data_IF_919609645084
#
_entry.id   IF_919609645084
#
_cell.length_a   1.000
_cell.length_b   1.000
_cell.length_c   1.000
_cell.angle_alpha   90.00
_cell.angle_beta   90.00
_cell.angle_gamma   90.00
#
_symmetry.space_group_name_H-M   'P 1'
#
loop_
_entity.id
_entity.type
_entity.pdbx_description
1 polymer ?
#
# COMPACT_ATOMS: atom_id res chain seq x y z
N UNK A 1 19.74 0.92 38.55
CA UNK A 1 20.12 2.30 37.61
C UNK A 1 19.22 2.10 36.35
N UNK A 2 18.69 3.79 36.82
CA UNK A 2 17.83 4.48 35.53
C UNK A 2 17.95 4.34 33.96
N UNK A 3 17.61 3.79 33.30
CA UNK A 3 16.46 4.98 32.69
C UNK A 3 14.97 4.25 31.86
N UNK A 4 13.95 5.25 32.09
CA UNK A 4 12.98 5.11 31.55
C UNK A 4 13.14 6.35 29.91
N UNK A 5 12.85 6.25 28.45
CA UNK A 5 12.91 7.09 28.17
C UNK A 5 11.12 7.33 28.00
N UNK A 6 10.52 8.53 28.04
CA UNK A 6 9.41 8.76 27.57
C UNK A 6 9.12 9.58 26.42
N UNK A 7 8.08 9.79 25.79
CA UNK A 7 7.76 10.36 24.84
C UNK A 7 7.67 10.33 23.35
N UNK A 8 7.44 10.13 22.35
CA UNK A 8 6.81 10.74 21.07
C UNK A 8 5.45 10.47 20.79
N UNK A 9 4.26 10.91 20.56
CA UNK A 9 3.60 10.71 20.23
C UNK A 9 4.02 10.84 18.91
N UNK A 10 3.56 10.00 17.54
CA UNK A 10 4.12 10.41 16.17
C UNK A 10 2.86 10.55 15.45
N UNK A 11 2.36 11.86 15.78
CA UNK A 11 1.38 12.72 15.00
C UNK A 11 1.31 11.84 13.47
N UNK A 12 0.31 11.42 12.99
CA UNK A 12 -0.46 11.66 11.53
C UNK A 12 0.07 10.78 10.65
N UNK A 13 -0.17 9.59 11.05
CA UNK A 13 0.04 8.38 9.67
C UNK A 13 -1.49 9.08 9.12
N UNK A 14 -2.00 8.52 8.16
CA UNK A 14 -2.98 9.45 7.46
C UNK A 14 -4.06 8.23 7.54
N UNK A 15 -5.19 8.11 8.39
CA UNK A 15 -5.83 7.96 8.94
C UNK A 15 -6.72 7.07 7.86
N UNK A 16 -6.59 5.58 8.31
CA UNK A 16 -7.63 4.64 7.44
C UNK A 16 -8.98 5.35 7.12
N UNK A 17 -9.33 5.52 6.46
CA UNK A 17 -10.83 6.54 5.94
C UNK A 17 -11.44 5.43 6.91
N UNK A 18 -12.43 6.17 8.41
CA UNK A 18 -12.93 5.60 8.90
C UNK A 18 -14.49 6.00 8.03
N UNK A 19 -15.00 4.56 7.87
CA UNK A 19 -16.42 5.19 7.19
C UNK A 19 -18.04 5.65 8.36
N UNK A 20 -17.16 7.00 8.46
CA UNK A 20 -18.20 7.64 8.40
C UNK A 20 -19.43 7.65 7.86
N UNK A 21 -20.84 7.30 7.68
CA UNK A 21 -21.71 7.13 7.21
C UNK A 21 -22.45 8.73 7.34
N UNK A 22 -22.09 9.05 5.83
CA UNK A 22 -23.34 9.88 4.92
C UNK A 22 -22.79 10.46 3.81
N UNK A 23 -24.18 10.59 2.88
CA UNK A 23 -24.17 9.89 1.39
C UNK A 23 -23.55 10.86 0.86
N UNK A 24 -23.13 10.50 -0.41
CA UNK A 24 -22.96 11.68 -1.75
C UNK A 24 -21.41 11.41 -1.95
N UNK A 25 -20.26 10.82 -1.56
CA UNK A 25 -19.36 10.48 -2.23
C UNK A 25 -18.91 8.91 -2.60
N UNK A 26 -20.18 8.39 -3.21
CA UNK A 26 -19.59 6.90 -3.05
C UNK A 26 -18.94 6.64 -4.24
N UNK A 27 -18.88 7.45 -5.68
CA UNK A 27 -18.17 7.97 -6.77
C UNK A 27 -16.91 7.48 -6.87
N UNK A 28 -16.51 8.94 -6.04
CA UNK A 28 -14.82 9.64 -6.31
C UNK A 28 -13.76 8.30 -5.21
N UNK A 29 -14.58 8.37 -3.94
CA UNK A 29 -13.32 7.07 -3.36
C UNK A 29 -13.18 6.16 -3.77
N UNK A 30 -14.23 5.60 -4.29
CA UNK A 30 -13.60 4.06 -5.10
C UNK A 30 -13.11 3.78 -6.56
N UNK A 31 -13.20 5.62 -7.38
CA UNK A 31 -12.19 5.46 -8.54
C UNK A 31 -11.07 5.97 -8.17
N UNK A 32 -10.80 6.62 -6.54
CA UNK A 32 -9.53 6.77 -6.32
C UNK A 32 -8.71 5.46 -5.80
N UNK A 33 -9.43 4.96 -4.92
CA UNK A 33 -8.74 3.74 -4.70
C UNK A 33 -8.99 2.62 -5.74
N UNK A 34 -9.40 2.76 -6.92
CA UNK A 34 -9.26 1.67 -7.99
C UNK A 34 -8.10 2.08 -8.75
N UNK A 35 -7.53 3.75 -9.12
CA UNK A 35 -6.76 3.93 -9.52
C UNK A 35 -4.85 4.12 -8.37
N UNK A 36 -5.45 4.22 -7.67
CA UNK A 36 -4.67 3.71 -6.60
C UNK A 36 -4.13 2.07 -6.31
N UNK A 37 -4.92 1.32 -6.43
CA UNK A 37 -4.76 -0.17 -6.86
C UNK A 37 -4.01 -0.40 -7.63
N UNK A 38 -4.33 0.39 -9.15
CA UNK A 38 -3.65 -0.09 -10.61
C UNK A 38 -2.47 0.25 -9.88
N UNK A 39 -1.97 1.72 -9.59
CA UNK A 39 -0.98 2.06 -10.00
C UNK A 39 0.30 1.23 -9.03
N UNK A 40 -0.25 0.81 -7.64
CA UNK A 40 0.12 -0.27 -6.38
C UNK A 40 0.60 -1.66 -7.62
N UNK A 41 -0.31 -2.06 -8.49
CA UNK A 41 0.01 -3.62 -9.68
C UNK A 41 0.85 -3.25 -10.11
N UNK A 42 0.93 -1.71 -11.07
CA UNK A 42 2.15 -1.81 -12.09
C UNK A 42 3.54 -1.48 -11.38
N UNK A 43 3.30 -0.94 -9.92
CA UNK A 43 4.67 -0.77 -9.27
C UNK A 43 5.25 -1.95 -8.82
N UNK A 44 4.27 -3.15 -8.44
CA UNK A 44 4.43 -4.06 -8.27
C UNK A 44 5.38 -5.04 -9.23
N UNK A 45 4.94 -4.84 -10.61
CA UNK A 45 5.33 -5.47 -11.72
C UNK A 45 6.82 -5.30 -12.17
N UNK A 46 6.73 -3.56 -11.78
CA UNK A 46 8.10 -3.41 -12.44
C UNK A 46 9.40 -3.55 -10.97
N UNK A 47 8.78 -3.33 -9.98
CA UNK A 47 9.91 -4.32 -8.87
C UNK A 47 10.04 -5.34 -9.27
N UNK A 48 9.07 -6.44 -9.48
CA UNK A 48 9.23 -7.97 -9.99
C UNK A 48 10.04 -8.24 -10.90
N UNK A 49 10.23 -7.48 -11.92
CA UNK A 49 11.18 -6.99 -13.28
C UNK A 49 12.40 -7.55 -12.63
N UNK A 50 12.95 -6.78 -11.43
CA UNK A 50 14.19 -6.08 -11.00
C UNK A 50 15.18 -7.72 -10.70
N UNK A 51 16.08 -7.88 -11.09
CA UNK A 51 17.11 -9.09 -10.51
C UNK A 51 16.78 -8.81 -9.01
N UNK A 52 17.26 -8.01 -8.20
CA UNK A 52 17.27 -7.49 -6.64
C UNK A 52 16.01 -7.45 -6.17
N UNK A 53 15.35 -8.58 -5.10
CA UNK A 53 14.24 -8.29 -4.52
C UNK A 53 14.57 -7.58 -3.15
N UNK A 54 15.31 -6.51 -3.54
CA UNK A 54 15.22 -5.42 -2.62
C UNK A 54 13.84 -4.37 -1.84
N UNK A 55 12.79 -4.34 -2.71
CA UNK A 55 11.53 -3.55 -2.79
C UNK A 55 10.72 -4.34 -2.37
N UNK A 56 10.54 -3.94 -0.67
CA UNK A 56 9.24 -4.47 -0.42
C UNK A 56 8.44 -3.76 -0.30
N UNK A 57 6.68 -4.44 -0.16
CA UNK A 57 6.09 -3.68 -0.11
C UNK A 57 5.66 -2.94 0.46
N UNK A 58 5.19 -1.42 0.01
CA UNK A 58 5.38 -0.18 1.32
C UNK A 58 3.90 -0.05 1.70
N UNK A 59 3.20 -0.70 1.27
CA UNK A 59 1.27 -0.58 1.77
C UNK A 59 1.14 -1.36 2.77
N UNK A 60 -0.02 -1.09 3.57
CA UNK A 60 -0.07 -1.86 4.83
C UNK A 60 -0.62 -3.26 4.39
N UNK A 61 -0.36 -4.11 5.22
CA UNK A 61 -0.17 -6.09 5.15
C UNK A 61 -1.93 -5.98 5.61
N UNK A 62 -2.16 -6.57 4.00
CA UNK A 62 -3.93 -7.11 4.35
C UNK A 62 -4.41 -5.65 3.36
N UNK A 63 -3.94 -4.23 3.09
CA UNK A 63 -4.82 -3.72 2.25
C UNK A 63 -5.10 -3.90 1.01
N UNK A 64 -5.92 -3.64 0.00
CA UNK A 64 -6.72 -3.51 -1.06
C UNK A 64 -5.16 -3.53 -2.24
N UNK A 65 -4.54 -2.36 -1.97
CA UNK A 65 -3.05 -1.96 -2.43
C UNK A 65 -2.10 -3.20 -1.72
N UNK A 66 -1.51 -3.56 -1.25
CA UNK A 66 -0.76 -4.04 -0.67
C UNK A 66 -0.77 -5.75 -1.44
N UNK A 67 -2.16 -6.22 -1.46
CA UNK A 67 -2.65 -7.59 -2.73
C UNK A 67 -2.06 -7.12 -4.05
N UNK A 68 -2.32 -5.75 -4.29
CA UNK A 68 -2.33 -5.63 -6.06
C UNK A 68 -0.89 -5.13 -6.12
N UNK A 69 -0.13 -4.93 -5.18
CA UNK A 69 1.30 -4.78 -5.14
C UNK A 69 2.16 -6.42 -5.40
N UNK A 70 1.81 -7.27 -4.77
CA UNK A 70 2.49 -8.39 -4.73
C UNK A 70 1.99 -9.39 -5.48
N UNK A 71 0.39 -9.02 -6.05
CA UNK A 71 0.42 -9.83 -7.18
C UNK A 71 1.23 -9.20 -9.18
N UNK A 72 0.79 -7.63 -8.28
CA UNK A 72 2.06 -7.30 -9.57
C UNK A 72 3.47 -7.80 -10.04
N UNK A 73 4.00 -8.00 -8.63
CA UNK A 73 5.36 -8.25 -8.32
C UNK A 73 5.45 -9.54 -9.00
N UNK A 74 4.52 -10.46 -8.37
CA UNK A 74 4.63 -11.96 -8.96
C UNK A 74 4.46 -11.91 -10.45
N UNK A 75 3.72 -10.94 -10.87
CA UNK A 75 3.67 -11.39 -12.62
C UNK A 75 5.17 -10.29 -13.44
N UNK A 76 5.41 -9.44 -12.44
CA UNK A 76 6.46 -8.81 -12.88
C UNK A 76 7.67 -9.74 -13.19
N UNK A 77 7.86 -10.92 -11.99
CA UNK A 77 8.79 -12.09 -12.08
C UNK A 77 8.77 -12.79 -13.01
N UNK A 78 7.44 -13.50 -13.03
CA UNK A 78 7.20 -14.08 -14.13
C UNK A 78 7.66 -13.77 -15.87
N UNK A 79 6.98 -12.76 -16.28
CA UNK A 79 7.67 -12.19 -17.18
C UNK A 79 8.85 -11.46 -17.76
N UNK A 80 9.81 -11.64 -16.55
CA UNK A 80 11.59 -11.06 -16.51
C UNK A 80 11.96 -12.84 -17.00
N UNK A 81 11.37 -13.85 -16.37
CA UNK A 81 12.12 -15.02 -16.86
C UNK A 81 11.85 -16.02 -17.86
#
# INVERSE_FOLDING_TARGET
MHAQNPLTPSRLGPEPCSPRKVETIGAKCSQALDEATRRAYERGGGAGMREREDEENPYPAGSALAKAFEHGYLDGQKAHR
#
